data_IF_283776223206
#
_entry.id   IF_283776223206
#
_cell.length_a   1.000
_cell.length_b   1.000
_cell.length_c   1.000
_cell.angle_alpha   90.00
_cell.angle_beta   90.00
_cell.angle_gamma   90.00
#
_symmetry.space_group_name_H-M   'P 1'
#
loop_
_entity.id
_entity.type
_entity.pdbx_description
1 polymer ?
#
# COMPACT_ATOMS: atom_id res chain seq x y z
N UNK A 1 39.55 -24.61 26.37
CA UNK A 1 39.60 -23.55 27.22
C UNK A 1 39.48 -22.05 26.52
N UNK A 2 39.44 -21.76 25.19
CA UNK A 2 39.17 -20.63 24.89
C UNK A 2 36.80 -20.56 24.61
N UNK A 3 36.40 -21.60 24.42
CA UNK A 3 34.98 -21.77 24.45
C UNK A 3 34.12 -22.00 25.96
N UNK A 4 34.94 -22.28 27.13
CA UNK A 4 34.60 -22.08 28.74
C UNK A 4 35.22 -20.28 28.70
N UNK A 5 35.97 -19.94 28.04
CA UNK A 5 35.77 -18.54 28.51
C UNK A 5 34.93 -17.53 27.63
N UNK A 6 34.47 -17.60 26.25
CA UNK A 6 33.65 -17.48 25.70
C UNK A 6 31.95 -17.56 26.13
N UNK A 7 31.67 -19.21 26.88
CA UNK A 7 30.44 -19.12 27.53
C UNK A 7 30.16 -18.30 28.74
N UNK A 8 31.61 -18.26 29.54
CA UNK A 8 31.60 -17.71 30.76
C UNK A 8 31.21 -15.95 30.67
N UNK A 9 31.93 -15.78 29.18
CA UNK A 9 31.55 -13.92 29.11
C UNK A 9 29.90 -13.88 28.78
N UNK A 10 29.50 -14.66 27.92
CA UNK A 10 28.33 -14.40 27.34
C UNK A 10 26.85 -14.74 28.48
N UNK A 11 27.61 -15.60 29.42
CA UNK A 11 26.46 -15.79 30.87
C UNK A 11 26.69 -15.08 31.90
N UNK A 12 27.97 -14.42 31.95
CA UNK A 12 27.89 -13.05 32.57
C UNK A 12 26.92 -11.48 31.92
N UNK A 13 27.21 -11.56 30.22
CA UNK A 13 26.60 -10.51 29.88
C UNK A 13 24.94 -10.72 29.90
N UNK A 14 24.28 -12.25 30.09
CA UNK A 14 22.92 -12.39 29.95
C UNK A 14 22.27 -12.84 31.40
N UNK A 15 23.04 -12.89 32.87
CA UNK A 15 22.77 -12.78 33.88
C UNK A 15 22.72 -11.60 34.71
N UNK A 16 23.49 -10.84 33.90
CA UNK A 16 23.66 -9.08 34.99
C UNK A 16 22.24 -8.48 34.57
N UNK A 17 21.72 -8.99 33.60
CA UNK A 17 20.38 -7.68 32.80
C UNK A 17 19.06 -7.63 33.29
N UNK A 18 19.58 -7.31 34.64
CA UNK A 18 18.06 -6.52 35.35
C UNK A 18 17.20 -5.61 34.16
N UNK A 19 15.77 -5.76 34.22
CA UNK A 19 14.84 -5.38 33.11
C UNK A 19 14.85 -3.90 33.17
N UNK A 20 15.81 -3.40 33.74
CA UNK A 20 15.47 -1.35 34.28
C UNK A 20 17.28 -1.01 34.24
N UNK A 21 17.91 -1.91 32.93
CA UNK A 21 19.23 -1.39 33.10
C UNK A 21 19.29 -0.07 31.83
N UNK A 22 18.32 0.39 31.19
CA UNK A 22 18.08 1.51 30.39
C UNK A 22 18.02 2.60 30.95
N UNK A 23 18.87 3.94 30.46
CA UNK A 23 18.84 4.97 31.16
C UNK A 23 17.89 5.72 31.35
N UNK A 24 17.46 6.11 32.15
CA UNK A 24 16.18 6.62 32.64
C UNK A 24 15.32 7.41 31.07
N UNK A 25 16.31 8.70 30.24
CA UNK A 25 16.20 9.18 29.11
C UNK A 25 16.11 8.17 27.97
N UNK A 26 16.11 7.23 28.14
CA UNK A 26 16.01 6.27 26.75
C UNK A 26 14.68 6.24 26.23
N UNK A 27 13.80 6.23 26.90
CA UNK A 27 12.09 6.05 26.93
C UNK A 27 12.14 7.61 25.95
N UNK A 28 12.31 8.84 26.79
CA UNK A 28 12.04 10.00 26.32
C UNK A 28 12.66 10.20 24.95
N UNK A 29 14.00 9.57 24.22
CA UNK A 29 14.47 9.43 23.16
C UNK A 29 13.70 8.30 22.11
N UNK A 30 13.35 7.38 22.38
CA UNK A 30 12.20 6.47 21.76
C UNK A 30 11.27 6.82 21.56
N UNK A 31 10.56 7.45 22.77
CA UNK A 31 9.05 8.53 21.85
C UNK A 31 9.67 9.82 21.14
N UNK A 32 10.46 10.52 21.34
CA UNK A 32 11.57 11.26 20.68
C UNK A 32 11.35 10.65 19.02
N UNK A 33 11.98 9.69 18.97
CA UNK A 33 12.13 8.73 17.80
C UNK A 33 10.39 8.48 17.08
N UNK A 34 9.80 8.23 17.88
CA UNK A 34 8.47 7.48 17.14
C UNK A 34 7.73 8.46 16.78
N UNK A 35 8.09 9.95 17.50
CA UNK A 35 7.17 11.14 16.89
C UNK A 35 7.80 11.78 15.74
N UNK A 36 9.35 11.86 15.37
CA UNK A 36 9.50 12.47 14.21
C UNK A 36 9.60 11.45 12.95
N UNK A 37 9.35 9.51 12.86
CA UNK A 37 9.71 8.89 12.32
C UNK A 37 8.29 8.70 12.12
N UNK A 38 7.17 8.56 13.05
CA UNK A 38 6.09 8.10 12.41
C UNK A 38 5.18 9.16 11.18
N UNK A 39 5.30 10.05 10.96
CA UNK A 39 4.96 11.11 9.87
C UNK A 39 5.66 10.32 8.77
N UNK A 40 6.85 9.89 8.60
CA UNK A 40 7.75 9.54 7.31
C UNK A 40 7.56 8.31 7.25
N UNK A 41 7.07 7.51 8.07
CA UNK A 41 6.35 6.14 7.85
C UNK A 41 5.13 6.00 7.16
N UNK A 42 4.45 6.93 7.79
CA UNK A 42 2.55 6.99 7.10
C UNK A 42 2.49 7.42 5.52
N UNK A 43 3.50 9.15 5.78
CA UNK A 43 4.07 9.04 4.32
C UNK A 43 4.07 8.23 3.03
N UNK A 44 5.58 7.23 3.38
CA UNK A 44 5.82 5.80 2.84
C UNK A 44 4.97 4.74 2.86
N UNK A 45 4.43 4.60 3.69
CA UNK A 45 3.62 3.48 3.83
C UNK A 45 1.86 3.90 3.10
N UNK A 46 0.99 5.15 3.55
CA UNK A 46 -0.31 5.25 3.02
C UNK A 46 -0.04 5.68 1.51
N UNK A 47 0.92 7.03 1.49
CA UNK A 47 1.05 8.16 0.65
C UNK A 47 1.50 6.81 -0.62
N UNK A 48 2.82 6.72 -0.41
CA UNK A 48 3.93 5.85 -1.49
C UNK A 48 3.42 4.52 -1.96
N UNK A 49 2.97 3.79 -1.14
CA UNK A 49 2.91 2.46 -1.27
C UNK A 49 0.98 2.13 -1.96
N UNK A 50 0.28 2.55 -1.19
CA UNK A 50 -1.18 2.71 -1.50
C UNK A 50 -1.64 3.85 -2.30
N UNK A 51 -1.47 5.09 -1.88
CA UNK A 51 -2.43 5.92 -3.14
C UNK A 51 -1.51 6.55 -4.46
N UNK A 52 -0.48 6.29 -4.54
CA UNK A 52 0.39 6.84 -5.87
C UNK A 52 -0.01 5.39 -6.88
N UNK A 53 0.22 4.17 -6.49
CA UNK A 53 -0.74 3.23 -6.95
C UNK A 53 -1.89 2.98 -7.57
N UNK A 54 -2.43 3.54 -7.01
CA UNK A 54 -4.15 3.63 -7.43
C UNK A 54 -4.06 4.47 -8.56
N UNK A 55 -3.57 5.85 -8.27
CA UNK A 55 -3.77 6.85 -9.64
C UNK A 55 -2.79 6.07 -10.75
N UNK A 56 -1.70 5.14 -10.85
CA UNK A 56 -1.39 4.98 -11.82
C UNK A 56 -2.38 3.86 -12.59
N UNK A 57 -2.92 3.47 -11.97
CA UNK A 57 -3.40 1.74 -11.86
C UNK A 57 -4.71 2.13 -13.37
N UNK A 58 -5.65 3.54 -12.17
CA UNK A 58 -6.64 4.13 -12.85
C UNK A 58 -6.47 5.21 -14.14
N UNK A 59 -5.30 5.37 -14.20
CA UNK A 59 -4.64 6.85 -15.33
C UNK A 59 -5.18 6.10 -16.62
N UNK A 60 -5.55 6.73 -17.13
CA UNK A 60 -6.08 6.58 -18.64
C UNK A 60 -5.18 6.88 -19.43
N UNK A 61 -4.05 6.23 -20.39
CA UNK A 61 -3.44 6.77 -21.19
C UNK A 61 -3.45 7.51 -22.19
N UNK A 62 -5.40 7.72 -22.79
CA UNK A 62 -5.36 7.97 -24.09
C UNK A 62 -6.49 9.00 -23.45
N UNK A 63 -6.60 9.98 -22.65
CA UNK A 63 -8.06 10.81 -22.40
C UNK A 63 -8.25 11.09 -23.78
N UNK A 64 -9.52 11.70 -24.22
CA UNK A 64 -9.99 12.27 -25.11
C UNK A 64 -9.85 14.03 -24.79
N UNK A 65 -8.77 14.44 -25.84
CA UNK A 65 -9.26 15.67 -26.55
C UNK A 65 -10.57 16.14 -26.22
N UNK A 66 -10.75 16.74 -24.48
CA UNK A 66 -11.42 17.60 -24.51
C UNK A 66 -10.79 19.04 -24.62
N UNK A 67 -11.14 19.85 -25.25
CA UNK A 67 -10.16 20.99 -25.31
C UNK A 67 -12.05 22.01 -24.33
N UNK A 68 -11.38 22.70 -23.53
CA UNK A 68 -12.72 23.30 -22.81
C UNK A 68 -13.29 24.33 -23.52
N UNK A 69 -14.49 23.68 -23.94
CA UNK A 69 -15.18 24.91 -24.93
C UNK A 69 -15.29 26.32 -23.84
N UNK A 70 -14.90 27.17 -24.08
CA UNK A 70 -14.92 28.29 -23.75
C UNK A 70 -16.78 28.97 -23.45
N UNK A 71 -17.23 28.80 -22.92
CA UNK A 71 -18.46 28.87 -22.43
C UNK A 71 -18.78 30.48 -22.62
N UNK A 72 -17.58 31.81 -22.11
CA UNK A 72 -17.45 32.92 -21.72
C UNK A 72 -16.94 33.76 -23.31
N UNK A 73 -16.95 33.14 -24.55
CA UNK A 73 -16.76 34.11 -25.72
C UNK A 73 -17.46 35.20 -26.10
N UNK A 74 -18.71 35.57 -25.25
CA UNK A 74 -18.98 36.70 -26.03
C UNK A 74 -19.69 37.86 -24.18
N UNK A 75 -19.00 37.57 -23.13
CA UNK A 75 -19.21 38.53 -22.65
C UNK A 75 -18.15 38.82 -21.11
N UNK A 76 -17.55 40.06 -20.98
CA UNK A 76 -16.58 40.32 -20.13
C UNK A 76 -14.55 39.90 -20.15
N UNK A 77 -14.43 41.16 -20.41
CA UNK A 77 -13.22 42.46 -19.81
C UNK A 77 -12.30 41.68 -19.04
N UNK A 78 -11.04 41.68 -19.07
CA UNK A 78 -10.23 42.24 -18.50
C UNK A 78 -9.99 41.81 -16.88
N UNK A 79 -9.54 40.80 -16.21
CA UNK A 79 -9.26 40.35 -15.00
C UNK A 79 -7.94 40.17 -14.65
N UNK A 80 -7.16 40.61 -14.22
CA UNK A 80 -5.86 40.42 -14.45
C UNK A 80 -5.50 39.67 -12.84
N UNK A 81 -5.29 38.41 -12.99
CA UNK A 81 -4.86 37.53 -11.59
C UNK A 81 -4.60 35.85 -11.74
N UNK A 82 -5.74 35.37 -12.57
CA UNK A 82 -6.31 33.90 -12.04
C UNK A 82 -5.34 33.39 -13.58
N UNK A 83 -4.49 33.28 -14.11
CA UNK A 83 -4.31 32.63 -15.18
C UNK A 83 -4.52 30.97 -15.13
N UNK A 84 -5.45 30.85 -15.87
CA UNK A 84 -5.73 29.41 -16.59
C UNK A 84 -4.31 28.42 -16.61
N UNK A 85 -4.43 27.29 -15.51
CA UNK A 85 -3.68 26.12 -15.20
C UNK A 85 -3.18 26.10 -16.65
N UNK A 86 -1.98 25.91 -17.34
CA UNK A 86 -1.24 25.30 -18.84
C UNK A 86 -1.59 24.15 -18.64
N UNK A 87 -2.96 23.71 -19.18
CA UNK A 87 -2.71 22.55 -19.56
C UNK A 87 -1.78 22.97 -20.92
N UNK A 88 -0.70 22.04 -21.02
CA UNK A 88 0.08 22.09 -22.11
C UNK A 88 -0.75 21.04 -23.08
N UNK A 89 -1.16 21.66 -24.29
CA UNK A 89 -1.64 20.97 -25.50
C UNK A 89 -0.74 20.22 -26.05
N UNK A 90 -0.51 18.96 -25.46
CA UNK A 90 0.14 17.95 -25.67
C UNK A 90 0.27 17.59 -27.06
N UNK A 91 0.97 18.13 -27.85
CA UNK A 91 0.67 17.71 -29.36
C UNK A 91 0.43 16.27 -29.97
N UNK A 92 -0.39 15.95 -29.96
CA UNK A 92 -0.45 14.12 -29.85
C UNK A 92 0.01 13.75 -29.35
N UNK A 93 0.87 14.03 -28.17
CA UNK A 93 1.31 12.96 -27.03
C UNK A 93 0.84 12.43 -25.92
N UNK A 94 -0.09 11.62 -25.76
CA UNK A 94 -0.34 11.67 -24.24
C UNK A 94 0.82 11.61 -22.53
N UNK A 95 0.76 12.43 -22.11
CA UNK A 95 1.04 12.66 -20.91
C UNK A 95 0.77 12.27 -19.69
N UNK A 96 1.20 11.03 -19.60
CA UNK A 96 0.32 10.14 -18.20
C UNK A 96 0.98 10.84 -16.89
N UNK A 97 0.15 11.64 -15.68
CA UNK A 97 0.26 12.75 -15.10
C UNK A 97 1.08 11.42 -14.21
N UNK A 98 1.15 10.39 -14.25
CA UNK A 98 1.23 9.13 -13.14
C UNK A 98 3.09 9.08 -13.62
N UNK A 99 3.28 9.30 -14.60
CA UNK A 99 4.96 9.13 -14.99
C UNK A 99 6.10 9.34 -13.86
N UNK A 100 5.94 10.02 -13.05
CA UNK A 100 7.25 10.61 -11.81
C UNK A 100 6.09 10.76 -10.53
N UNK A 101 6.53 10.45 -9.38
CA UNK A 101 6.44 10.33 -8.23
C UNK A 101 5.97 11.97 -7.56
N UNK A 102 7.16 13.07 -8.70
CA UNK A 102 6.71 14.50 -8.10
C UNK A 102 5.90 14.95 -9.20
N UNK A 103 5.24 14.11 -10.18
CA UNK A 103 4.05 14.28 -11.21
C UNK A 103 2.66 14.15 -10.50
N UNK A 104 2.73 13.01 -9.18
CA UNK A 104 1.26 12.63 -8.76
C UNK A 104 1.53 13.63 -7.62
N UNK A 105 2.66 13.96 -6.59
CA UNK A 105 3.03 14.63 -5.52
C UNK A 105 2.17 16.19 -6.35
N UNK A 106 2.10 16.76 -7.17
CA UNK A 106 2.02 17.92 -7.65
C UNK A 106 0.84 18.05 -8.27
N UNK A 107 0.23 17.10 -8.79
CA UNK A 107 -1.15 16.75 -9.24
C UNK A 107 -2.22 16.67 -7.74
N UNK A 108 -1.61 15.75 -6.72
CA UNK A 108 -2.13 15.61 -4.86
C UNK A 108 -2.36 17.49 -4.38
N UNK A 109 -1.18 18.03 -4.57
CA UNK A 109 -0.97 19.06 -3.91
C UNK A 109 -2.16 20.07 -4.89
N UNK A 110 -2.17 20.22 -5.62
CA UNK A 110 -2.57 20.74 -6.57
C UNK A 110 -4.03 20.87 -6.41
N UNK A 111 -4.81 19.68 -6.09
CA UNK A 111 -6.09 19.25 -6.15
C UNK A 111 -6.69 19.24 -4.04
N UNK A 112 -5.87 19.71 -3.36
CA UNK A 112 -5.96 19.71 -2.09
C UNK A 112 -4.72 19.73 -1.23
N UNK A 113 -3.99 20.26 -1.32
CA UNK A 113 -2.81 20.95 -0.87
C UNK A 113 -1.76 19.75 -0.04
N UNK A 114 -1.31 20.04 1.17
CA UNK A 114 -0.60 19.00 1.49
C UNK A 114 -1.22 17.69 2.01
N UNK A 115 -2.45 18.00 3.20
CA UNK A 115 -3.69 17.06 3.37
C UNK A 115 -3.95 16.29 1.96
N UNK A 116 -3.96 16.58 0.64
CA UNK A 116 -4.04 15.88 -0.14
C UNK A 116 -3.48 14.46 -0.14
N UNK A 117 -2.36 13.85 -0.12
CA UNK A 117 -1.65 13.32 1.24
C UNK A 117 -2.29 12.01 1.44
N UNK A 118 -2.90 12.54 2.74
CA UNK A 118 -3.57 11.57 3.11
C UNK A 118 -5.24 11.24 3.25
N UNK A 119 -5.88 11.85 1.99
CA UNK A 119 -7.26 11.54 1.19
C UNK A 119 -7.47 10.26 1.59
N UNK A 120 -8.45 10.25 2.84
CA UNK A 120 -8.96 8.66 2.45
C UNK A 120 -7.91 7.82 3.78
N UNK A 121 -7.56 8.72 4.41
CA UNK A 121 -6.62 7.73 5.30
C UNK A 121 -7.74 6.89 6.69
N UNK A 122 -8.96 7.73 7.19
CA UNK A 122 -9.88 7.59 7.92
C UNK A 122 -10.76 6.38 7.73
N UNK A 123 -10.79 6.14 6.38
CA UNK A 123 -11.75 5.51 5.63
C UNK A 123 -10.64 3.98 5.70
N UNK A 124 -9.47 4.44 5.24
CA UNK A 124 -8.40 3.03 5.92
C UNK A 124 -8.19 2.42 6.83
N UNK A 125 -8.13 3.51 7.67
CA UNK A 125 -8.25 2.98 9.05
C UNK A 125 -9.26 2.21 9.81
N UNK A 126 -10.41 2.89 9.49
CA UNK A 126 -11.81 2.27 9.61
C UNK A 126 -11.96 0.89 9.26
N UNK A 127 -11.44 0.68 8.22
CA UNK A 127 -11.44 -0.12 7.38
C UNK A 127 -10.43 -1.03 7.89
N UNK A 128 -9.14 -0.87 8.71
CA UNK A 128 -8.11 -1.94 9.10
C UNK A 128 -9.06 -2.46 10.49
N UNK A 129 -9.44 -1.10 11.34
CA UNK A 129 -9.82 -1.75 12.68
C UNK A 129 -10.85 -2.53 12.26
N UNK A 130 -12.05 -2.74 11.30
CA UNK A 130 -13.28 -3.44 10.91
C UNK A 130 -12.61 -5.14 10.80
N UNK A 131 -11.58 -4.65 10.08
CA UNK A 131 -10.97 -5.99 9.48
C UNK A 131 -10.53 -6.53 10.59
N UNK A 132 -9.57 -6.35 11.77
CA UNK A 132 -9.27 -6.37 13.08
C UNK A 132 -10.46 -7.49 13.69
N UNK A 133 -11.29 -6.60 13.92
CA UNK A 133 -12.24 -6.47 14.70
C UNK A 133 -13.13 -7.80 14.18
N UNK A 134 -13.78 -8.14 12.96
CA UNK A 134 -14.33 -9.25 12.09
C UNK A 134 -13.56 -10.52 11.43
N UNK A 135 -12.01 -10.34 12.02
CA UNK A 135 -11.34 -11.62 11.92
C UNK A 135 -11.61 -12.31 13.34
N UNK A 136 -11.29 -11.36 14.48
CA UNK A 136 -11.41 -12.04 15.81
C UNK A 136 -13.00 -12.65 15.80
N UNK A 137 -13.65 -12.23 15.47
CA UNK A 137 -15.07 -12.89 15.26
C UNK A 137 -15.32 -14.10 14.41
N UNK A 138 -14.94 -14.16 13.04
CA UNK A 138 -14.78 -15.36 12.44
C UNK A 138 -13.85 -16.38 13.17
N UNK A 139 -12.44 -15.93 13.04
CA UNK A 139 -11.61 -17.44 14.03
C UNK A 139 -12.28 -17.89 15.00
N UNK A 140 -12.88 -16.88 16.09
CA UNK A 140 -13.36 -17.64 17.13
C UNK A 140 -14.80 -18.78 16.31
N UNK A 141 -14.89 -18.85 15.61
CA UNK A 141 -16.26 -19.76 14.87
C UNK A 141 -15.20 -20.87 13.69
N UNK A 142 -13.99 -20.56 13.51
CA UNK A 142 -13.24 -21.17 12.44
C UNK A 142 -12.14 -22.22 13.54
N UNK A 143 -12.34 -23.77 13.28
CA UNK A 143 -11.09 -23.98 13.18
C UNK A 143 -9.63 -23.93 13.16
N UNK A 144 -8.20 -23.52 13.52
CA UNK A 144 -7.29 -22.53 13.37
C UNK A 144 -6.53 -22.58 12.07
N UNK A 145 -6.81 -24.23 11.72
CA UNK A 145 -6.19 -24.51 10.06
C UNK A 145 -7.26 -23.54 9.02
N UNK A 146 -8.00 -23.03 9.54
CA UNK A 146 -9.19 -22.36 8.32
C UNK A 146 -8.74 -20.74 8.82
N UNK A 147 -8.08 -20.20 9.74
CA UNK A 147 -7.60 -19.28 10.65
C UNK A 147 -7.41 -18.39 9.01
N UNK A 148 -6.81 -18.49 8.13
CA UNK A 148 -7.04 -17.30 6.82
C UNK A 148 -7.97 -16.96 6.40
N UNK A 149 -9.01 -18.39 6.30
CA UNK A 149 -10.24 -18.49 5.82
C UNK A 149 -11.15 -16.67 6.27
N UNK A 150 -11.08 -16.63 7.28
CA UNK A 150 -11.72 -15.90 8.43
C UNK A 150 -11.15 -14.06 7.92
N UNK A 151 -9.87 -14.12 7.46
CA UNK A 151 -9.45 -12.94 6.89
C UNK A 151 -10.16 -12.31 5.04
N UNK A 152 -10.37 -13.69 4.74
CA UNK A 152 -11.40 -13.80 2.98
C UNK A 152 -12.82 -13.06 3.48
N UNK A 153 -13.64 -13.26 4.38
CA UNK A 153 -14.88 -13.11 5.20
C UNK A 153 -14.69 -11.71 5.67
N UNK A 154 -13.84 -11.44 6.49
CA UNK A 154 -13.65 -9.87 6.57
C UNK A 154 -13.26 -9.33 5.90
N UNK A 155 -12.56 -9.38 4.42
CA UNK A 155 -12.70 -8.61 3.32
C UNK A 155 -13.38 -8.39 2.28
N UNK A 156 -14.25 -9.80 2.01
CA UNK A 156 -15.61 -9.82 1.52
C UNK A 156 -16.84 -8.65 2.01
N UNK A 157 -17.01 -8.68 3.44
CA UNK A 157 -17.81 -8.13 3.97
C UNK A 157 -17.63 -6.75 4.17
N UNK A 158 -16.54 -5.99 4.24
CA UNK A 158 -15.97 -4.77 4.10
C UNK A 158 -15.51 -3.92 2.42
N UNK A 159 -16.16 -5.05 1.45
CA UNK A 159 -15.93 -4.76 -0.10
C UNK A 159 -16.56 -2.83 0.19
N UNK A 160 -17.76 -2.95 0.97
CA UNK A 160 -17.89 -1.54 0.96
C UNK A 160 -17.13 -0.08 0.60
N UNK A 161 -16.19 -0.38 2.34
CA UNK A 161 -15.45 0.34 2.87
C UNK A 161 -14.15 0.32 1.97
N UNK A 162 -13.82 -0.78 1.37
CA UNK A 162 -12.27 -0.78 0.62
C UNK A 162 -12.70 -0.03 -0.98
N UNK A 163 -13.67 -0.67 -1.80
CA UNK A 163 -14.41 0.67 -3.01
C UNK A 163 -14.64 1.83 -2.42
N UNK A 164 -15.26 2.42 -1.41
CA UNK A 164 -15.20 4.06 -1.11
C UNK A 164 -13.83 4.62 -0.65
N UNK A 165 -13.16 3.83 -0.26
CA UNK A 165 -11.32 4.42 -0.11
C UNK A 165 -10.89 4.67 -1.70
N UNK A 166 -11.10 3.22 -2.84
CA UNK A 166 -10.76 3.58 -3.64
C UNK A 166 -11.76 4.69 -4.66
N UNK A 167 -12.29 5.42 -4.29
CA UNK A 167 -13.44 6.10 -4.75
C UNK A 167 -13.02 7.98 -3.96
N UNK A 168 -12.42 7.62 -2.95
CA UNK A 168 -12.25 8.52 -2.26
C UNK A 168 -10.56 9.22 -2.48
N UNK A 169 -9.41 8.18 -2.80
CA UNK A 169 -8.28 8.56 -3.30
C UNK A 169 -8.51 9.45 -4.93
N UNK A 170 -9.39 8.78 -5.84
CA UNK A 170 -9.66 9.35 -7.21
C UNK A 170 -10.44 10.18 -7.61
N UNK A 171 -11.59 10.86 -6.51
CA UNK A 171 -12.17 11.71 -6.71
C UNK A 171 -11.48 13.52 -5.94
N UNK A 172 -11.91 14.28 -6.36
CA UNK A 172 -11.38 15.54 -5.55
C UNK A 172 -12.00 15.54 -4.12
N UNK A 173 -11.41 16.61 -3.25
CA UNK A 173 -11.54 16.52 -2.00
C UNK A 173 -13.16 17.20 -1.40
N UNK A 174 -14.36 16.15 -0.97
CA UNK A 174 -15.62 16.39 -0.10
C UNK A 174 -15.47 17.38 0.79
N UNK A 175 -16.68 18.00 0.91
CA UNK A 175 -16.73 18.14 2.55
C UNK A 175 -17.72 17.14 3.30
N UNK A 176 -17.94 16.08 2.51
CA UNK A 176 -18.96 14.77 3.01
C UNK A 176 -18.06 13.79 3.85
N UNK A 177 -18.41 13.27 5.28
CA UNK A 177 -17.78 12.05 5.12
C UNK A 177 -17.95 11.00 4.62
N UNK A 178 -16.80 10.01 5.14
CA UNK A 178 -16.25 8.88 3.94
C UNK A 178 -17.72 8.06 4.32
N UNK A 179 -18.25 7.60 5.50
CA UNK A 179 -19.40 6.54 5.89
C UNK A 179 -20.93 7.25 5.01
N UNK A 180 -21.12 8.22 4.90
CA UNK A 180 -21.97 8.61 3.82
C UNK A 180 -21.74 8.46 2.57
N UNK A 181 -20.56 8.45 1.53
CA UNK A 181 -19.73 8.17 0.13
C UNK A 181 -19.71 7.15 0.08
N UNK A 182 -20.69 5.74 0.84
CA UNK A 182 -20.37 4.00 0.77
C UNK A 182 -21.23 3.74 -0.11
N UNK A 183 -20.38 2.69 -1.14
CA UNK A 183 -21.59 2.51 -2.13
C UNK A 183 -22.12 1.38 -1.47
N UNK A 184 -23.49 1.27 -2.32
CA UNK A 184 -24.67 0.05 -1.99
C UNK A 184 -23.94 -0.99 -2.07
N UNK A 185 -24.21 -2.12 -0.79
CA UNK A 185 -23.84 -3.16 -0.45
C UNK A 185 -23.57 -4.50 -1.46
N UNK A 186 -24.87 -4.65 -1.94
CA UNK A 186 -25.12 -5.66 -2.81
C UNK A 186 -24.35 -5.57 -4.12
N UNK A 187 -24.18 -4.53 -4.62
CA UNK A 187 -23.95 -4.41 -6.06
C UNK A 187 -22.42 -3.85 -5.76
N UNK A 188 -21.68 -3.55 -4.87
CA UNK A 188 -20.34 -3.93 -4.89
C UNK A 188 -19.87 -4.98 -4.51
N UNK A 189 -20.59 -5.72 -3.09
CA UNK A 189 -20.07 -7.27 -3.53
C UNK A 189 -20.14 -8.14 -4.73
N UNK A 190 -21.26 -7.58 -5.66
CA UNK A 190 -21.72 -8.53 -6.40
C UNK A 190 -20.44 -8.41 -7.95
N UNK A 191 -19.87 -6.93 -7.97
CA UNK A 191 -18.96 -6.37 -8.53
C UNK A 191 -17.23 -6.65 -8.30
N UNK A 192 -17.33 -7.03 -6.74
CA UNK A 192 -15.64 -6.88 -6.21
C UNK A 192 -15.64 -8.36 -5.90
N UNK A 193 -16.59 -9.24 -5.40
CA UNK A 193 -16.09 -10.22 -4.82
C UNK A 193 -15.24 -11.04 -5.45
N UNK A 194 -15.07 -11.25 -6.88
CA UNK A 194 -14.39 -12.24 -7.58
C UNK A 194 -13.06 -11.89 -7.47
N UNK A 195 -12.82 -10.63 -7.77
CA UNK A 195 -11.46 -9.69 -7.53
C UNK A 195 -10.96 -9.51 -6.44
N UNK A 196 -11.54 -9.11 -5.19
CA UNK A 196 -11.15 -9.34 -3.65
C UNK A 196 -10.80 -10.93 -3.17
N UNK A 197 -11.34 -11.76 -3.91
CA UNK A 197 -10.97 -13.29 -3.48
C UNK A 197 -9.16 -13.58 -4.05
N UNK A 198 -9.86 -13.25 -5.20
CA UNK A 198 -8.36 -13.44 -6.14
C UNK A 198 -7.13 -12.57 -5.44
N UNK A 199 -7.55 -11.37 -5.06
CA UNK A 199 -6.26 -10.75 -4.35
C UNK A 199 -5.71 -11.35 -3.22
N UNK A 200 -7.21 -11.62 -2.31
CA UNK A 200 -6.34 -13.02 -1.42
C UNK A 200 -5.81 -13.58 -1.46
N UNK A 201 -5.86 -14.69 -2.34
CA UNK A 201 -5.49 -15.62 -2.61
C UNK A 201 -4.14 -15.60 -3.37
N UNK A 202 -3.98 -14.47 -4.28
CA UNK A 202 -2.93 -13.77 -4.42
C UNK A 202 -1.34 -13.35 -3.33
N UNK A 203 -2.47 -12.80 -2.29
CA UNK A 203 -1.50 -12.24 -1.38
C UNK A 203 -0.78 -13.26 -0.09
N UNK A 204 -1.92 -14.33 0.01
CA UNK A 204 -1.83 -15.84 0.58
C UNK A 204 -0.87 -16.32 0.00
N UNK A 205 -0.79 -16.38 -1.37
CA UNK A 205 0.62 -17.78 -2.19
C UNK A 205 1.54 -16.58 -2.06
N UNK A 206 1.45 -15.63 -2.53
CA UNK A 206 3.11 -14.63 -2.46
C UNK A 206 3.47 -14.61 -0.88
N UNK A 207 3.04 -15.05 0.42
CA UNK A 207 3.08 -14.84 1.70
C UNK A 207 3.69 -16.19 1.76
N UNK A 208 3.15 -17.62 1.35
CA UNK A 208 3.01 -19.15 1.98
C UNK A 208 4.36 -20.00 1.36
N UNK A 209 4.65 -19.31 -0.14
CA UNK A 209 5.09 -20.04 -0.85
C UNK A 209 6.83 -19.61 -0.31
N UNK A 210 7.00 -18.29 -0.09
CA UNK A 210 8.20 -17.87 0.41
C UNK A 210 9.03 -18.65 1.21
N UNK A 211 8.03 -18.81 1.86
CA UNK A 211 8.32 -19.18 3.63
C UNK A 211 8.35 -20.98 3.27
N UNK A 212 7.45 -21.33 2.83
CA UNK A 212 7.51 -22.81 2.31
C UNK A 212 8.75 -23.61 1.75
N UNK A 213 9.05 -22.44 0.55
CA UNK A 213 10.88 -22.87 0.00
C UNK A 213 11.48 -22.45 1.09
N UNK A 214 11.78 -21.42 2.02
CA UNK A 214 12.97 -21.41 2.76
C UNK A 214 12.78 -22.36 3.93
N UNK A 215 11.82 -23.17 4.31
CA UNK A 215 11.93 -23.65 5.39
C UNK A 215 12.13 -25.53 4.18
N UNK A 216 11.69 -25.84 2.98
CA UNK A 216 12.59 -26.97 2.44
C UNK A 216 13.99 -26.50 1.95
N UNK A 217 14.27 -25.34 2.48
CA UNK A 217 16.11 -25.20 2.11
C UNK A 217 16.46 -25.03 3.62
N UNK A 218 16.19 -25.57 4.41
CA UNK A 218 16.57 -26.03 6.11
C UNK A 218 16.56 -24.25 6.39
N UNK A 219 16.13 -23.25 6.38
CA UNK A 219 16.06 -21.79 7.02
C UNK A 219 15.22 -22.04 8.32
N UNK A 220 15.30 -21.95 9.23
CA UNK A 220 14.61 -21.33 10.76
C UNK A 220 14.36 -20.26 10.46
N UNK A 221 13.45 -19.85 9.47
CA UNK A 221 12.26 -18.99 9.05
C UNK A 221 11.46 -18.53 10.31
N UNK A 222 11.14 -17.65 10.77
CA UNK A 222 10.52 -17.13 12.15
C UNK A 222 9.29 -17.40 12.22
N UNK A 223 8.82 -18.77 12.84
CA UNK A 223 7.42 -18.84 12.98
C UNK A 223 6.47 -18.00 13.96
N UNK A 224 5.59 -17.55 12.90
CA UNK A 224 5.05 -15.99 13.38
C UNK A 224 3.95 -16.77 14.93
N UNK A 225 4.91 -17.04 15.70
CA UNK A 225 4.42 -17.51 17.03
C UNK A 225 5.08 -16.11 17.17
N UNK A 226 4.13 -15.45 17.93
CA UNK A 226 3.64 -14.28 19.01
C UNK A 226 4.04 -14.82 20.34
N UNK A 227 4.94 -14.59 21.38
CA UNK A 227 5.24 -15.09 22.85
C UNK A 227 5.75 -16.13 22.96
N UNK A 228 6.60 -16.85 22.00
CA UNK A 228 7.62 -17.43 22.31
C UNK A 228 8.93 -17.02 22.82
N UNK A 229 9.51 -17.38 23.74
CA UNK A 229 11.13 -16.71 23.08
C UNK A 229 11.72 -17.92 22.26
N UNK A 230 12.47 -17.05 20.87
CA UNK A 230 13.19 -17.36 19.82
C UNK A 230 14.45 -17.53 20.67
N UNK A 231 14.62 -18.74 21.07
CA UNK A 231 16.29 -19.09 21.67
C UNK A 231 17.03 -18.35 20.69
N UNK A 232 16.76 -18.56 19.61
CA UNK A 232 18.00 -18.42 18.58
C UNK A 232 17.37 -16.77 18.06
N UNK A 233 18.47 -15.89 18.32
CA UNK A 233 18.78 -14.51 18.07
C UNK A 233 19.36 -14.67 16.49
N UNK A 234 18.23 -14.00 15.10
CA UNK A 234 18.66 -14.09 14.13
C UNK A 234 19.91 -13.68 13.95
N UNK A 235 21.24 -14.35 14.03
CA UNK A 235 22.64 -13.65 13.95
C UNK A 235 23.86 -14.36 14.04
N UNK A 236 24.22 -16.17 14.98
CA UNK A 236 25.02 -16.75 15.29
C UNK A 236 24.93 -18.22 14.53
N UNK A 237 24.19 -18.49 14.11
CA UNK A 237 24.41 -20.07 13.53
C UNK A 237 24.46 -19.97 11.94
N UNK A 238 24.37 -18.98 11.38
CA UNK A 238 24.24 -18.72 9.85
C UNK A 238 25.82 -18.93 9.57
N UNK A 239 26.02 -20.43 9.05
CA UNK A 239 27.32 -20.20 8.04
C UNK A 239 27.55 -19.30 7.40
N UNK A 240 28.57 -18.54 6.51
CA UNK A 240 28.61 -17.59 5.55
C UNK A 240 28.03 -18.11 4.64
N UNK A 241 28.34 -19.58 4.00
CA UNK A 241 27.84 -20.24 3.01
C UNK A 241 26.17 -20.55 2.96
N UNK A 242 25.47 -19.68 3.95
CA UNK A 242 23.84 -19.68 3.97
C UNK A 242 22.88 -18.58 3.54
N UNK A 243 23.97 -17.09 3.34
CA UNK A 243 23.65 -16.35 2.84
C UNK A 243 22.82 -15.61 1.49
N UNK A 244 23.34 -16.88 0.41
CA UNK A 244 22.77 -17.03 -0.71
C UNK A 244 21.13 -17.41 -0.71
N UNK A 245 20.84 -18.31 0.21
CA UNK A 245 19.40 -18.70 0.34
C UNK A 245 18.32 -17.76 0.59
N UNK A 246 19.08 -16.61 1.20
CA UNK A 246 18.28 -14.93 1.95
C UNK A 246 17.88 -14.31 0.68
N UNK A 247 19.03 -14.28 -0.07
CA UNK A 247 19.04 -13.30 -1.79
C UNK A 247 18.10 -14.24 -2.76
N UNK A 248 17.85 -15.98 -2.24
CA UNK A 248 17.06 -16.59 -3.49
C UNK A 248 15.32 -16.42 -3.07
N UNK A 249 15.14 -16.85 -1.44
CA UNK A 249 13.88 -16.28 -1.17
C UNK A 249 13.18 -14.74 -1.46
N UNK A 250 14.50 -14.03 -1.05
CA UNK A 250 14.00 -12.48 -1.58
C UNK A 250 13.66 -12.75 -2.99
N UNK A 251 14.35 -13.05 -3.46
CA UNK A 251 13.95 -13.00 -5.34
C UNK A 251 12.45 -13.90 -5.93
N UNK A 252 12.45 -15.21 -4.65
CA UNK A 252 11.16 -15.48 -5.28
C UNK A 252 9.69 -14.60 -4.48
N UNK A 253 10.17 -14.12 -3.44
CA UNK A 253 9.01 -13.18 -2.56
C UNK A 253 9.01 -11.80 -3.64
N UNK A 254 9.74 -11.67 -4.05
CA UNK A 254 9.79 -10.43 -5.32
C UNK A 254 8.59 -10.60 -6.55
N UNK A 255 9.27 -11.75 -6.89
CA UNK A 255 8.96 -12.54 -8.41
C UNK A 255 7.11 -12.86 -8.23
N UNK A 256 6.96 -13.05 -6.63
CA UNK A 256 5.71 -13.43 -6.52
C UNK A 256 4.77 -12.57 -6.38
N UNK A 257 5.35 -11.48 -5.39
CA UNK A 257 4.63 -9.77 -5.29
C UNK A 257 4.41 -9.02 -6.88
N UNK A 258 5.40 -8.99 -7.44
CA UNK A 258 5.19 -8.67 -8.92
C UNK A 258 4.06 -9.27 -10.34
N UNK A 259 4.40 -10.76 -9.71
CA UNK A 259 3.39 -11.37 -10.94
C UNK A 259 2.12 -11.85 -10.43
N UNK A 260 2.05 -12.01 -8.91
CA UNK A 260 1.01 -12.45 -8.79
C UNK A 260 0.55 -11.16 -7.76
N UNK A 261 0.76 -10.76 -7.60
CA UNK A 261 -0.19 -9.50 -6.45
C UNK A 261 -0.69 -8.33 -6.90
N UNK A 262 0.66 -7.84 -7.74
CA UNK A 262 0.08 -6.51 -8.10
C UNK A 262 -0.87 -6.68 -9.55
N UNK A 263 -0.38 -7.90 -10.20
CA UNK A 263 -1.85 -8.15 -11.33
C UNK A 263 -3.35 -8.20 -10.97
N UNK A 264 -3.63 -8.93 -9.44
CA UNK A 264 -4.74 -9.31 -8.63
C UNK A 264 -5.63 -7.34 -8.45
N UNK A 265 -4.55 -7.20 -7.43
CA UNK A 265 -4.08 -5.93 -7.48
C UNK A 265 -5.07 -4.47 -8.43
N UNK A 266 -4.29 -4.58 -9.39
CA UNK A 266 -4.64 -3.93 -10.64
C UNK A 266 -6.38 -4.02 -11.07
N UNK A 267 -6.56 -5.65 -11.30
CA UNK A 267 -7.97 -5.91 -11.32
C UNK A 267 -8.95 -5.44 -10.47
N UNK A 268 -8.35 -5.68 -8.97
CA UNK A 268 -9.70 -5.00 -8.49
C UNK A 268 -9.43 -3.50 -8.32
N UNK A 269 -8.16 -3.09 -8.22
CA UNK A 269 -8.62 -1.66 -8.12
C UNK A 269 -9.64 -1.04 -9.36
N UNK A 270 -9.35 -1.24 -10.56
CA UNK A 270 -9.69 -0.82 -11.58
C UNK A 270 -11.34 -1.36 -11.36
N UNK A 271 -11.85 -2.40 -11.35
CA UNK A 271 -13.02 -2.74 -11.06
C UNK A 271 -13.73 -1.64 -9.93
N UNK A 272 -12.90 -1.91 -8.73
CA UNK A 272 -13.83 -0.85 -7.68
C UNK A 272 -13.56 0.65 -8.02
N UNK A 273 -12.75 1.17 -9.48
CA UNK A 273 -12.92 2.41 -9.87
C UNK A 273 -14.06 2.17 -10.75
N UNK A 274 -14.31 1.27 -11.75
CA UNK A 274 -15.03 1.39 -12.50
C UNK A 274 -17.03 1.27 -11.44
N UNK A 275 -16.73 1.25 -10.12
CA UNK A 275 -18.25 1.35 -9.50
C UNK A 275 -18.32 2.86 -8.70
N UNK A 276 -17.71 3.95 -9.60
CA UNK A 276 -17.34 5.16 -9.44
C UNK A 276 -18.90 5.50 -9.55
N UNK A 277 -19.78 6.52 -9.27
CA UNK A 277 -20.88 7.08 -10.16
C UNK A 277 -20.68 8.00 -11.31
N UNK A 278 -21.30 7.61 -12.51
CA UNK A 278 -21.26 8.65 -13.23
C UNK A 278 -20.77 10.26 -13.55
N UNK A 279 -21.92 10.80 -12.16
CA UNK A 279 -21.98 12.38 -11.65
C UNK A 279 -20.37 12.56 -10.89
N UNK A 280 -19.62 12.13 -10.39
CA UNK A 280 -18.88 12.14 -9.69
C UNK A 280 -17.45 12.30 -10.19
N UNK A 281 -16.80 13.39 -10.45
CA UNK A 281 -15.61 13.92 -10.91
C UNK A 281 -13.97 13.23 -10.18
N UNK A 282 -13.34 13.10 -10.99
CA UNK A 282 -12.07 12.28 -10.98
C UNK A 282 -11.01 13.41 -10.78
N UNK A 283 -10.07 12.98 -10.25
CA UNK A 283 -8.71 13.72 -10.03
C UNK A 283 -7.84 13.51 -11.25
N UNK A 284 -7.92 12.64 -11.76
CA UNK A 284 -7.04 12.09 -12.75
C UNK A 284 -8.34 11.61 -13.71
N UNK A 285 -7.66 11.81 -15.22
CA UNK A 285 -8.14 10.94 -16.58
C UNK A 285 -8.55 9.39 -16.24
N UNK A 286 -9.55 9.34 -15.76
CA UNK A 286 -10.03 7.90 -15.65
C UNK A 286 -10.96 7.21 -17.16
N UNK A 287 -11.13 6.27 -17.57
CA UNK A 287 -12.19 6.07 -18.80
C UNK A 287 -12.95 4.81 -17.88
N UNK A 288 -14.31 5.05 -18.11
CA UNK A 288 -15.32 4.32 -16.93
C UNK A 288 -15.75 3.64 -18.09
N UNK A 289 -15.40 3.41 -19.52
CA UNK A 289 -15.62 2.90 -20.25
C UNK A 289 -15.27 1.23 -20.77
N UNK A 290 -13.81 2.03 -20.41
CA UNK A 290 -13.04 0.53 -20.47
C UNK A 290 -12.80 0.43 -21.85
N UNK A 291 -12.50 1.08 -22.70
CA UNK A 291 -12.34 0.96 -24.32
C UNK A 291 -13.96 1.00 -25.00
N UNK A 292 -14.79 1.45 -24.39
CA UNK A 292 -16.45 0.66 -24.89
C UNK A 292 -16.85 -0.67 -24.66
N UNK A 293 -16.21 -1.21 -23.27
CA UNK A 293 -16.43 -2.14 -23.08
C UNK A 293 -17.22 -2.59 -22.04
N UNK A 294 -17.92 -1.49 -21.12
CA UNK A 294 -18.35 -1.31 -20.31
C UNK A 294 -19.91 -0.49 -20.43
N UNK A 295 -21.10 -0.96 -20.31
CA UNK A 295 -22.34 -0.04 -20.87
C UNK A 295 -22.55 0.53 -19.16
N UNK A 296 -22.83 1.89 -19.69
CA UNK A 296 -23.64 2.53 -18.84
C UNK A 296 -24.47 1.91 -18.26
N UNK A 297 -25.29 2.16 -16.92
CA UNK A 297 -26.52 1.95 -16.54
C UNK A 297 -27.26 2.51 -17.09
N UNK A 298 -27.48 3.50 -16.99
CA UNK A 298 -28.47 4.44 -18.01
C UNK A 298 -28.78 3.76 -19.44
N UNK A 299 -28.16 2.80 -19.95
CA UNK A 299 -28.70 2.19 -21.35
C UNK A 299 -29.16 0.78 -20.52
N UNK A 300 -28.96 -0.21 -20.02
CA UNK A 300 -29.44 -0.90 -19.47
C UNK A 300 -28.36 -2.01 -19.21
N UNK A 301 -27.03 -1.48 -19.16
CA UNK A 301 -26.02 -2.38 -18.89
C UNK A 301 -25.35 -2.59 -17.29
N UNK A 302 -24.68 -3.31 -16.53
CA UNK A 302 -24.46 -3.98 -15.52
C UNK A 302 -23.73 -2.20 -14.76
N UNK A 303 -22.77 -1.17 -15.72
CA UNK A 303 -22.25 -0.20 -15.19
C UNK A 303 -20.82 -0.06 -14.26
N UNK A 304 -20.18 -1.23 -14.26
CA UNK A 304 -19.45 -1.99 -13.87
C UNK A 304 -18.49 -3.10 -14.79
N UNK A 305 -16.94 -2.29 -14.46
CA UNK A 305 -16.38 -3.84 -15.25
C UNK A 305 -16.12 -4.71 -14.49
N UNK A 306 -16.32 -6.28 -15.55
CA UNK A 306 -16.62 -7.30 -14.91
C UNK A 306 -14.23 -7.14 -14.65
N UNK A 307 -13.79 -8.66 -13.85
CA UNK A 307 -12.23 -8.95 -14.19
C UNK A 307 -11.64 -8.89 -15.07
N UNK A 308 -12.27 -9.51 -15.80
CA UNK A 308 -11.73 -10.05 -17.06
C UNK A 308 -12.03 -8.60 -18.35
N UNK A 309 -12.67 -8.03 -18.11
CA UNK A 309 -12.39 -6.87 -19.11
C UNK A 309 -11.49 -5.55 -18.33
N UNK A 310 -10.84 -5.60 -17.01
CA UNK A 310 -10.50 -4.91 -16.33
C UNK A 310 -9.19 -5.27 -16.46
N UNK A 311 -8.57 -6.73 -16.64
CA UNK A 311 -7.66 -6.77 -17.03
C UNK A 311 -7.40 -7.27 -18.80
N UNK A 312 -8.35 -7.28 -19.54
CA UNK A 312 -8.43 -7.25 -20.79
C UNK A 312 -8.03 -6.00 -21.54
N UNK A 313 -7.99 -4.51 -20.86
CA UNK A 313 -7.88 -3.68 -21.26
C UNK A 313 -7.01 -2.52 -20.65
N UNK A 314 -5.75 -3.64 -19.75
CA UNK A 314 -4.87 -3.08 -19.12
C UNK A 314 -3.79 -3.31 -20.19
N UNK A 315 -3.65 -2.02 -20.55
CA UNK A 315 -1.82 -1.98 -21.77
C UNK A 315 -0.37 -2.56 -21.16
N UNK A 316 -0.04 -2.96 -21.57
CA UNK A 316 1.58 -3.04 -21.60
C UNK A 316 2.02 -2.00 -21.08
N UNK A 317 1.50 -0.44 -21.81
CA UNK A 317 2.45 0.87 -21.21
C UNK A 317 1.90 1.12 -19.33
N UNK A 318 0.94 0.45 -19.50
CA UNK A 318 0.59 0.77 -18.22
C UNK A 318 1.37 -0.01 -16.88
N UNK A 319 1.09 -1.20 -17.79
CA UNK A 319 2.22 -1.80 -16.69
C UNK A 319 3.42 -1.90 -16.36
N UNK A 320 4.24 -1.47 -17.59
CA UNK A 320 5.58 -0.82 -17.53
C UNK A 320 5.59 0.60 -16.30
N UNK A 321 4.91 1.24 -16.48
CA UNK A 321 4.86 2.92 -15.79
C UNK A 321 4.35 1.93 -14.36
N UNK A 322 3.66 1.45 -14.13
CA UNK A 322 3.20 0.50 -12.50
C UNK A 322 4.52 0.02 -11.91
N UNK A 323 5.24 -1.11 -13.09
CA UNK A 323 6.41 -1.48 -11.91
C UNK A 323 7.65 -0.57 -11.65
N UNK A 324 7.78 0.25 -12.86
CA UNK A 324 8.97 1.37 -12.77
C UNK A 324 8.31 2.46 -11.30
N UNK A 325 7.37 2.35 -10.99
CA UNK A 325 6.64 3.30 -9.82
C UNK A 325 7.08 2.40 -9.05
N UNK A 326 6.22 1.19 -8.64
CA UNK A 326 6.83 0.57 -7.16
C UNK A 326 8.39 0.19 -7.15
N UNK A 327 9.02 0.00 -8.03
CA UNK A 327 10.41 0.17 -8.05
C UNK A 327 11.50 1.22 -7.79
N UNK A 328 10.65 2.70 -7.94
CA UNK A 328 11.25 3.80 -7.13
C UNK A 328 10.16 3.90 -5.89
N UNK A 329 9.26 3.39 -5.47
CA UNK A 329 8.70 3.64 -4.17
C UNK A 329 9.75 2.65 -3.09
N UNK A 330 10.36 1.46 -3.89
CA UNK A 330 11.21 0.56 -2.90
C UNK A 330 12.52 1.24 -2.68
N UNK A 331 13.11 1.78 -3.83
CA UNK A 331 14.48 2.62 -3.27
C UNK A 331 14.30 3.76 -2.75
N UNK A 332 13.13 3.95 -2.58
CA UNK A 332 12.59 5.78 -1.45
C UNK A 332 12.48 5.07 -0.23
N UNK A 333 12.00 3.91 -0.03
CA UNK A 333 11.80 3.12 1.12
C UNK A 333 13.07 2.52 1.42
N UNK A 334 13.92 1.75 1.08
CA UNK A 334 15.35 1.50 1.28
C UNK A 334 16.02 2.70 1.79
N UNK A 335 16.24 3.99 1.17
CA UNK A 335 17.20 4.80 1.29
C UNK A 335 16.81 5.39 3.00
N UNK A 336 15.02 5.38 2.77
CA UNK A 336 14.58 6.31 4.40
C UNK A 336 14.74 5.20 5.80
N UNK A 337 15.00 4.15 5.12
CA UNK A 337 14.76 2.86 6.41
C UNK A 337 16.41 3.12 6.59
N UNK A 338 17.70 3.22 5.73
CA UNK A 338 19.17 3.37 5.96
C UNK A 338 18.95 4.55 6.59
N UNK A 339 18.44 5.87 6.53
CA UNK A 339 18.68 7.06 7.07
C UNK A 339 17.93 7.18 8.30
N UNK A 340 16.91 5.97 8.75
CA UNK A 340 16.01 5.71 10.08
C UNK A 340 17.34 4.86 10.77
N UNK A 341 17.97 3.92 10.53
CA UNK A 341 18.82 3.05 10.92
C UNK A 341 19.99 4.01 11.53
N UNK A 342 20.26 5.02 10.36
CA UNK A 342 21.63 5.81 10.56
C UNK A 342 21.49 6.93 11.86
N UNK A 343 20.23 6.81 12.42
CA UNK A 343 19.92 7.84 13.35
C UNK A 343 19.95 6.80 14.44
N UNK A 344 19.29 5.77 14.71
CA UNK A 344 18.71 5.00 15.63
C UNK A 344 19.66 4.17 16.20
N UNK A 345 20.71 3.57 15.26
CA UNK A 345 21.95 2.83 15.45
C UNK A 345 22.41 3.39 17.02
N UNK A 346 23.43 4.49 15.98
CA UNK A 346 24.21 5.30 17.11
C UNK A 346 22.95 5.87 18.42
N UNK A 347 22.17 5.86 18.77
CA UNK A 347 21.73 6.22 19.85
C UNK A 347 21.40 5.02 20.59
N UNK A 348 21.03 3.84 19.76
CA UNK A 348 20.89 2.48 20.90
C UNK A 348 22.39 2.31 21.16
N UNK A 349 23.32 2.41 20.82
CA UNK A 349 24.99 2.51 20.98
C UNK A 349 25.47 3.34 22.29
N UNK A 350 25.23 4.68 22.06
CA UNK A 350 24.99 5.25 23.40
C UNK A 350 24.36 4.85 24.33
N UNK A 351 22.96 4.37 24.17
CA UNK A 351 22.60 4.27 25.22
C UNK A 351 22.98 3.25 26.06
N UNK A 352 23.17 1.79 25.33
CA UNK A 352 24.16 0.56 26.08
C UNK A 352 25.43 0.99 26.03
N UNK A 353 25.92 2.57 26.24
CA UNK A 353 27.45 2.93 26.73
C UNK A 353 26.90 3.39 28.30
N UNK A 354 26.02 4.18 28.19
CA UNK A 354 25.06 5.02 29.09
C UNK A 354 25.03 3.88 30.46
N UNK A 355 24.22 2.47 30.11
CA UNK A 355 23.97 1.63 30.96
C UNK A 355 24.63 0.98 31.78
N UNK A 356 25.94 1.16 31.23
CA UNK A 356 27.26 0.41 31.71
C UNK A 356 27.64 0.95 32.89
N UNK A 357 27.45 2.61 33.24
CA UNK A 357 27.86 3.33 34.37
C UNK A 357 26.70 3.31 35.45
#
# INVERSE_FOLDING_TARGET
MMHHIASAVYKRATEGQQPNDLPPWSTAVFLADFIVFLPVLLLLTYTLQQVYPIFTIVEDENPPAYDPVNLNEDEAADVPGVGPIPSKVTGGRPTTVTSSLRSINRLLMANGGWRANFRGFFCMVAQALATGALYGIFSAFLPNILASVATLLAALSLVQLSTAWVHIVITPQSPLHFWSRLPPFKRTFEATARPVAAFWLASLVATWVPIAVGWALGLDLPNFRFGAPTTTVPGTEGSPSDAWKSVVITLISLAFHVLVVIPAEVVLVRVQASLLPEEADTVIPFDRSFEGKVEPRVVGGKGYATMAVAWATYSRAAWKRLVILYVKIFAVCIVTFLVMAAIVVPEVILMMKASKH
#
